data_IF_522032321660
#
_entry.id   IF_522032321660
#
_cell.length_a   1.000
_cell.length_b   1.000
_cell.length_c   1.000
_cell.angle_alpha   90.00
_cell.angle_beta   90.00
_cell.angle_gamma   90.00
#
_symmetry.space_group_name_H-M   'P 1'
#
loop_
_entity.id
_entity.type
_entity.pdbx_description
1 polymer ?
#
# COMPACT_ATOMS: atom_id res chain seq x y z
N UNK A 1 12.07 4.10 26.66
CA UNK A 1 12.01 2.73 26.40
C UNK A 1 10.62 2.45 25.51
N UNK A 2 9.59 1.19 25.84
CA UNK A 2 8.66 0.96 25.85
C UNK A 2 7.80 2.33 25.64
N UNK A 3 7.64 3.31 26.55
CA UNK A 3 6.62 3.76 26.85
C UNK A 3 6.79 5.42 25.65
N UNK A 4 8.17 5.04 25.51
CA UNK A 4 9.06 6.21 24.67
C UNK A 4 8.66 5.97 23.12
N UNK A 5 8.68 5.02 22.44
CA UNK A 5 8.52 4.35 21.48
C UNK A 5 7.06 4.18 21.13
N UNK A 6 6.02 4.19 22.10
CA UNK A 6 4.64 4.06 22.06
C UNK A 6 4.51 5.36 22.10
N UNK A 7 5.04 6.87 22.41
CA UNK A 7 4.83 7.92 22.79
C UNK A 7 5.80 8.45 20.87
N UNK A 8 6.52 8.04 20.17
CA UNK A 8 6.72 8.45 19.09
C UNK A 8 5.88 8.14 18.18
N UNK A 9 5.56 6.73 18.21
CA UNK A 9 4.17 6.71 17.68
C UNK A 9 2.92 7.16 17.62
N UNK A 10 2.38 7.37 18.69
CA UNK A 10 1.30 8.76 18.91
C UNK A 10 1.29 9.63 18.27
N UNK A 11 2.55 10.18 18.23
CA UNK A 11 2.77 11.95 18.05
C UNK A 11 3.09 11.18 16.64
N UNK A 12 3.39 10.74 15.58
CA UNK A 12 3.56 10.55 14.39
C UNK A 12 2.54 10.26 13.61
N UNK A 13 1.24 9.32 14.43
CA UNK A 13 -0.05 9.00 14.46
C UNK A 13 -1.13 10.30 14.53
N UNK A 14 -0.98 11.13 15.02
CA UNK A 14 -1.60 12.72 15.36
C UNK A 14 -0.82 13.67 13.82
N UNK A 15 0.30 13.42 13.50
CA UNK A 15 1.24 14.18 12.70
C UNK A 15 0.31 14.25 11.76
N UNK A 16 0.25 12.72 11.13
CA UNK A 16 -0.75 11.86 10.00
C UNK A 16 -1.82 12.52 9.77
N UNK A 17 -2.75 12.43 10.70
CA UNK A 17 -4.44 13.04 11.02
C UNK A 17 -4.09 13.95 10.95
N UNK A 18 -3.41 15.19 11.28
CA UNK A 18 -3.40 16.86 11.15
C UNK A 18 -3.18 17.03 9.85
N UNK A 19 -1.90 16.44 9.16
CA UNK A 19 -1.20 16.87 8.14
C UNK A 19 -1.80 16.31 6.78
N UNK A 20 -2.25 15.04 6.78
CA UNK A 20 -2.60 14.49 5.85
C UNK A 20 -4.09 13.97 5.19
N UNK A 21 -4.82 14.53 6.73
CA UNK A 21 -6.31 14.20 6.03
C UNK A 21 -7.00 14.42 5.24
N UNK A 22 -6.42 15.82 4.74
CA UNK A 22 -6.91 16.64 3.37
C UNK A 22 -6.73 15.65 2.20
N UNK A 23 -5.26 14.69 1.94
CA UNK A 23 -4.81 13.84 1.21
C UNK A 23 -5.52 12.75 1.10
N UNK A 24 -5.79 12.44 2.47
CA UNK A 24 -6.29 11.12 2.60
C UNK A 24 -7.74 11.06 2.60
N UNK A 25 -8.47 11.96 2.64
CA UNK A 25 -9.78 11.60 1.58
C UNK A 25 -9.89 12.25 0.25
N UNK A 26 -8.46 12.77 -0.76
CA UNK A 26 -8.46 12.72 -1.87
C UNK A 26 -8.20 11.25 -2.38
N UNK A 27 -7.26 10.80 -1.61
CA UNK A 27 -6.99 9.28 -1.90
C UNK A 27 -8.44 8.50 -1.92
N UNK A 28 -8.74 8.86 -0.64
CA UNK A 28 -10.36 7.83 -0.30
C UNK A 28 -11.32 8.36 -1.44
N UNK A 29 -11.31 9.49 -1.64
CA UNK A 29 -12.34 9.78 -2.92
C UNK A 29 -11.72 8.81 -4.53
N UNK A 30 -10.49 9.14 -5.03
CA UNK A 30 -10.30 8.03 -6.19
C UNK A 30 -10.74 6.85 -5.97
N UNK A 31 -10.07 6.32 -4.51
CA UNK A 31 -10.75 4.91 -4.76
C UNK A 31 -12.19 4.38 -4.50
N UNK A 32 -12.87 5.54 -4.00
CA UNK A 32 -14.03 5.31 -4.03
C UNK A 32 -14.73 5.16 -5.36
N UNK A 33 -14.27 6.63 -6.02
CA UNK A 33 -14.65 6.33 -7.22
C UNK A 33 -14.58 5.30 -8.32
N UNK A 34 -13.38 4.66 -8.15
CA UNK A 34 -12.61 3.20 -9.23
C UNK A 34 -13.69 2.71 -8.49
N UNK A 35 -14.29 2.22 -7.02
CA UNK A 35 -14.92 1.05 -6.89
C UNK A 35 -16.59 1.50 -7.19
N UNK A 36 -16.99 2.06 -7.39
CA UNK A 36 -18.18 3.25 -7.89
C UNK A 36 -18.34 2.59 -9.29
N UNK A 37 -17.09 2.59 -10.22
CA UNK A 37 -17.18 2.32 -11.98
C UNK A 37 -16.88 1.00 -12.23
N UNK A 38 -16.99 0.49 -10.81
CA UNK A 38 -16.64 -1.03 -10.86
C UNK A 38 -14.82 -1.39 -11.52
N UNK A 39 -14.46 -0.77 -11.10
CA UNK A 39 -12.54 -0.89 -11.44
C UNK A 39 -11.86 -1.29 -9.84
N UNK A 40 -10.89 -1.89 -10.17
CA UNK A 40 -9.72 -2.44 -9.07
C UNK A 40 -8.87 -1.55 -8.77
N UNK A 41 -8.64 -1.59 -7.32
CA UNK A 41 -7.67 -1.12 -6.60
C UNK A 41 -6.38 -1.90 -6.57
N UNK A 42 -5.44 -1.61 -6.73
CA UNK A 42 -4.19 -2.14 -7.09
C UNK A 42 -3.02 -1.97 -5.75
N UNK A 43 -2.70 -2.43 -5.30
CA UNK A 43 -1.43 -2.53 -4.11
C UNK A 43 -0.48 -3.26 -3.85
N UNK A 44 0.61 -2.82 -4.27
CA UNK A 44 2.11 -2.90 -4.11
C UNK A 44 3.22 -2.49 -3.49
N UNK A 45 3.77 -3.21 -2.70
CA UNK A 45 5.33 -2.61 -1.56
C UNK A 45 6.32 -3.72 -1.96
N UNK A 46 7.54 -3.14 -1.76
CA UNK A 46 8.68 -3.99 -1.81
C UNK A 46 9.41 -4.59 -0.07
N UNK A 47 9.91 -5.50 0.19
CA UNK A 47 10.78 -5.68 1.66
C UNK A 47 9.27 -5.43 2.76
N UNK A 48 9.22 -5.09 3.41
CA UNK A 48 8.45 -4.85 4.80
C UNK A 48 7.05 -3.83 4.27
N UNK A 49 6.84 -3.57 2.90
CA UNK A 49 6.08 -2.62 2.16
C UNK A 49 5.07 -3.31 1.60
N UNK A 50 5.48 -4.77 1.52
CA UNK A 50 4.58 -6.05 1.16
C UNK A 50 3.40 -5.50 1.78
N UNK A 51 3.31 -5.94 2.83
CA UNK A 51 2.66 -5.98 4.64
C UNK A 51 1.27 -4.67 4.06
N UNK A 52 1.37 -3.74 3.52
CA UNK A 52 0.85 -3.04 3.15
C UNK A 52 -0.87 -3.51 2.48
N UNK A 53 -0.31 -4.37 1.15
CA UNK A 53 -0.76 -4.95 0.43
C UNK A 53 -1.15 -6.62 0.86
N UNK A 54 -1.29 -6.91 1.41
CA UNK A 54 -1.61 -8.08 2.28
C UNK A 54 -2.90 -7.42 3.63
N UNK A 55 -2.44 -6.58 4.42
CA UNK A 55 -3.08 -5.82 5.48
C UNK A 55 -4.56 -5.32 5.10
N UNK A 56 -4.83 -5.01 3.59
CA UNK A 56 -6.14 -4.51 3.30
C UNK A 56 -6.97 -5.21 2.02
N UNK A 57 -6.38 -6.70 1.88
CA UNK A 57 -6.85 -7.60 1.06
C UNK A 57 -7.52 -8.60 1.95
N UNK A 58 -8.13 -9.15 1.09
CA UNK A 58 -9.47 -10.38 1.59
C UNK A 58 -9.62 -10.55 3.50
N UNK A 59 -10.13 -9.40 4.13
CA UNK A 59 -10.12 -9.42 5.73
C UNK A 59 -11.46 -8.88 5.53
N UNK A 60 -12.21 -9.13 7.00
CA UNK A 60 -13.35 -8.87 7.90
C UNK A 60 -12.90 -7.08 7.86
N UNK A 61 -14.38 -6.68 7.33
CA UNK A 61 -13.59 -5.13 6.94
C UNK A 61 -13.54 -4.32 6.52
N UNK A 62 -12.78 -5.49 5.04
CA UNK A 62 -11.93 -4.55 3.96
C UNK A 62 -13.12 -4.63 2.72
N UNK A 63 -12.65 -4.21 1.48
CA UNK A 63 -13.14 -3.62 0.94
C UNK A 63 -12.94 -5.03 -0.05
N UNK A 64 -13.70 -5.78 -1.13
CA UNK A 64 -13.32 -7.04 -1.49
C UNK A 64 -12.74 -6.59 -3.31
N UNK A 65 -12.67 -4.85 -4.00
CA UNK A 65 -12.07 -5.14 -5.00
C UNK A 65 -10.29 -4.57 -5.07
N UNK A 66 -10.19 -5.17 -3.81
CA UNK A 66 -8.63 -4.68 -3.57
C UNK A 66 -7.60 -6.09 -4.34
N UNK A 67 -6.88 -5.70 -4.87
CA UNK A 67 -5.66 -6.73 -5.77
C UNK A 67 -4.11 -6.38 -5.43
N UNK A 68 -4.06 -7.06 -4.25
CA UNK A 68 -2.18 -7.36 -4.07
C UNK A 68 -1.36 -7.48 -5.00
N UNK A 69 -0.20 -6.67 -5.43
CA UNK A 69 0.48 -7.25 -6.06
C UNK A 69 1.63 -8.02 -5.46
N UNK A 70 1.77 -9.30 -5.41
CA UNK A 70 2.69 -9.96 -4.29
C UNK A 70 3.94 -10.46 -5.00
N UNK A 71 5.06 -10.22 -5.06
CA UNK A 71 6.21 -10.62 -5.71
C UNK A 71 7.24 -11.42 -4.61
N UNK A 72 7.28 -12.64 -4.40
CA UNK A 72 7.50 -13.46 -3.45
C UNK A 72 9.51 -13.18 -3.41
N UNK A 73 9.94 -12.79 -4.14
CA UNK A 73 11.63 -12.38 -4.42
C UNK A 73 11.99 -10.88 -3.94
N UNK A 74 10.50 -10.25 -3.99
CA UNK A 74 10.73 -8.88 -3.28
C UNK A 74 10.03 -8.74 -1.57
N UNK A 75 9.62 -9.77 -1.28
CA UNK A 75 9.07 -10.26 0.04
C UNK A 75 10.13 -11.00 0.77
N UNK A 76 10.40 -10.59 2.15
CA UNK A 76 11.61 -11.23 2.86
C UNK A 76 11.40 -13.01 2.71
N UNK A 77 10.12 -13.70 2.90
CA UNK A 77 10.33 -15.22 3.31
C UNK A 77 11.47 -15.81 1.91
N UNK A 78 11.18 -15.48 0.60
CA UNK A 78 12.52 -15.57 -0.05
C UNK A 78 13.93 -15.21 0.12
N UNK A 79 14.15 -14.20 1.04
CA UNK A 79 15.21 -13.91 1.54
C UNK A 79 15.43 -12.43 1.96
N UNK A 80 16.00 -11.68 2.92
CA UNK A 80 15.64 -10.60 3.16
C UNK A 80 16.94 -9.73 2.57
N UNK A 81 18.50 -10.12 1.92
CA UNK A 81 18.89 -9.45 1.25
C UNK A 81 18.40 -9.84 -0.08
N UNK A 82 18.30 -10.95 -0.75
CA UNK A 82 17.69 -10.92 -1.97
C UNK A 82 16.68 -9.82 -2.57
N UNK A 83 15.47 -9.41 -1.47
CA UNK A 83 14.20 -8.35 -1.60
C UNK A 83 15.15 -7.21 -1.71
N UNK A 84 16.12 -7.01 -1.21
CA UNK A 84 16.78 -5.65 -0.86
C UNK A 84 18.02 -5.09 -2.36
N UNK A 85 18.37 -6.17 -2.69
CA UNK A 85 18.92 -6.80 -3.91
C UNK A 85 17.97 -6.25 -5.33
N UNK A 86 17.20 -7.04 -5.22
CA UNK A 86 16.35 -6.95 -6.28
C UNK A 86 15.65 -5.46 -6.68
N UNK A 87 14.90 -5.28 -5.53
CA UNK A 87 14.10 -3.57 -5.27
C UNK A 87 15.62 -2.61 -6.03
N UNK A 88 16.26 -2.89 -5.79
CA UNK A 88 17.42 -1.93 -6.08
C UNK A 88 17.74 -2.20 -7.86
N UNK A 89 17.54 -3.03 -8.49
CA UNK A 89 17.66 -3.24 -9.78
C UNK A 89 16.38 -2.51 -10.72
N UNK A 90 17.12 -1.53 -11.45
CA UNK A 90 16.42 -0.95 -12.67
C UNK A 90 15.68 -1.79 -13.67
N UNK A 91 14.60 -1.24 -14.16
CA UNK A 91 13.34 -2.53 -14.91
C UNK A 91 13.27 -3.52 -14.71
N UNK A 92 13.52 -4.20 -13.21
CA UNK A 92 12.81 -5.56 -13.25
C UNK A 92 11.58 -5.40 -13.01
N UNK A 93 11.36 -4.50 -12.45
CA UNK A 93 9.13 -4.24 -12.55
C UNK A 93 8.78 -4.82 -14.10
N UNK A 94 9.43 -4.18 -14.52
CA UNK A 94 8.88 -4.59 -16.48
C UNK A 94 8.48 -6.06 -16.27
N UNK A 95 9.21 -7.04 -15.78
CA UNK A 95 9.08 -8.17 -15.93
C UNK A 95 7.85 -9.00 -15.65
N UNK A 96 7.39 -8.24 -14.12
CA UNK A 96 6.12 -9.06 -13.24
C UNK A 96 5.00 -8.06 -13.80
N UNK A 97 4.94 -6.54 -14.04
CA UNK A 97 4.61 -5.54 -14.77
C UNK A 97 3.24 -6.01 -15.70
N UNK A 98 3.80 -6.75 -17.08
CA UNK A 98 3.53 -7.29 -17.79
C UNK A 98 2.15 -8.56 -17.62
N UNK A 99 2.36 -8.58 -16.62
CA UNK A 99 1.12 -10.13 -16.57
C UNK A 99 0.08 -9.39 -15.35
N UNK A 100 0.41 -7.72 -15.06
CA UNK A 100 -0.73 -7.10 -13.63
C UNK A 100 -1.86 -6.55 -15.29
N UNK A 101 -3.18 -7.52 -14.60
CA UNK A 101 -4.50 -6.25 -15.33
C UNK A 101 -4.40 -5.47 -15.16
N UNK A 102 -3.83 -4.14 -14.58
CA UNK A 102 -4.17 -2.74 -14.36
C UNK A 102 -4.94 -2.07 -15.82
N UNK A 103 -5.83 -1.72 -15.59
CA UNK A 103 -6.76 -0.77 -16.40
C UNK A 103 -6.76 0.31 -16.33
N UNK A 104 -7.20 1.05 -17.74
CA UNK A 104 -7.81 2.94 -17.32
C UNK A 104 -9.25 2.85 -16.51
N UNK A 105 -8.50 3.64 -15.86
CA UNK A 105 -9.47 3.91 -14.05
C UNK A 105 -9.20 3.16 -12.88
N UNK A 106 -8.19 1.96 -13.05
CA UNK A 106 -7.95 1.42 -11.51
C UNK A 106 -7.31 2.62 -10.74
N UNK A 107 -7.16 2.17 -9.43
CA UNK A 107 -6.45 2.54 -8.62
C UNK A 107 -5.15 2.39 -8.47
N UNK A 108 -3.61 2.31 -8.25
CA UNK A 108 -2.74 1.80 -7.74
C UNK A 108 -1.90 2.63 -6.65
N UNK A 109 -2.18 1.36 -5.28
CA UNK A 109 -1.57 2.48 -4.31
C UNK A 109 0.38 1.64 -4.23
N UNK A 110 1.19 2.72 -4.28
CA UNK A 110 2.40 1.97 -4.11
C UNK A 110 2.91 2.22 -2.90
N UNK A 111 3.81 1.79 -2.36
CA UNK A 111 4.07 1.48 -0.81
C UNK A 111 5.69 1.68 -0.92
N UNK A 112 6.38 2.71 -0.40
CA UNK A 112 7.87 2.51 -0.31
C UNK A 112 8.52 3.91 1.07
N UNK A 113 8.58 3.19 2.24
CA UNK A 113 8.95 4.44 3.22
C UNK A 113 9.66 5.54 2.23
N UNK A 114 11.20 5.29 1.92
CA UNK A 114 12.32 6.07 0.86
C UNK A 114 12.12 6.43 -0.02
N UNK A 115 11.34 5.76 -0.86
CA UNK A 115 10.91 5.52 -2.29
C UNK A 115 12.01 6.67 -3.26
N UNK A 116 12.95 5.60 -3.10
CA UNK A 116 14.32 6.11 -4.03
C UNK A 116 14.74 4.82 -4.69
N UNK A 117 14.23 3.50 -4.61
CA UNK A 117 15.01 2.53 -5.21
C UNK A 117 13.89 1.97 -6.26
N UNK A 118 14.75 1.86 -7.40
CA UNK A 118 13.97 1.43 -8.98
C UNK A 118 12.48 0.90 -9.18
N UNK A 119 11.89 -0.28 -8.48
CA UNK A 119 10.99 -1.22 -8.62
C UNK A 119 9.66 -0.49 -7.75
N UNK A 120 9.63 0.07 -6.73
CA UNK A 120 8.36 0.80 -6.33
C UNK A 120 8.40 2.17 -7.47
N UNK A 121 9.06 2.91 -8.01
CA UNK A 121 9.07 3.65 -9.00
C UNK A 121 8.98 3.41 -10.13
N UNK A 122 9.28 2.08 -10.94
CA UNK A 122 8.63 1.94 -12.03
C UNK A 122 7.29 1.15 -12.10
N UNK A 123 6.84 0.77 -11.15
CA UNK A 123 5.80 0.23 -11.03
C UNK A 123 4.87 1.37 -11.01
N UNK A 124 5.01 2.49 -10.32
CA UNK A 124 4.46 3.37 -10.20
C UNK A 124 4.21 4.41 -11.63
N UNK A 125 5.37 4.29 -12.36
CA UNK A 125 5.43 4.72 -13.69
C UNK A 125 4.88 4.13 -14.85
N UNK A 126 4.49 2.65 -14.52
CA UNK A 126 4.38 1.69 -15.53
C UNK A 126 2.89 1.37 -15.41
N UNK A 127 2.33 1.75 -14.06
CA UNK A 127 0.93 1.79 -13.80
C UNK A 127 0.23 3.08 -14.56
N UNK A 128 0.74 4.48 -14.54
CA UNK A 128 0.46 5.65 -16.01
C UNK A 128 0.11 5.58 -16.50
N UNK A 129 1.07 4.59 -17.37
CA UNK A 129 1.32 4.63 -18.82
C UNK A 129 -0.05 3.45 -19.12
N UNK A 130 -0.80 2.84 -18.05
CA UNK A 130 -1.99 1.87 -18.27
C UNK A 130 -2.94 2.85 -18.15
N UNK A 131 -2.75 4.10 -17.64
CA UNK A 131 -4.28 4.74 -17.26
C UNK A 131 -4.77 4.80 -16.01
N UNK A 132 -3.91 3.80 -14.69
CA UNK A 132 -4.59 4.12 -13.43
C UNK A 132 -4.17 5.13 -12.99
N UNK A 133 -4.89 6.02 -11.79
CA UNK A 133 -4.51 6.90 -10.75
C UNK A 133 -3.21 6.20 -9.81
N UNK A 134 -2.21 6.35 -9.65
CA UNK A 134 -1.69 6.03 -8.77
C UNK A 134 -0.95 6.91 -7.43
N UNK A 135 -1.62 6.61 -6.45
CA UNK A 135 -0.76 7.00 -5.02
C UNK A 135 0.12 6.52 -4.67
N UNK A 136 0.56 7.33 -4.46
CA UNK A 136 2.46 6.73 -3.48
C UNK A 136 2.19 7.04 -1.90
N UNK A 137 2.13 6.30 -0.97
CA UNK A 137 2.38 6.08 0.37
C UNK A 137 4.39 6.20 0.40
N UNK A 138 4.68 7.08 1.05
CA UNK A 138 6.39 7.21 1.47
C UNK A 138 6.52 8.58 2.39
N UNK A 139 7.56 8.85 2.94
CA UNK A 139 8.16 9.47 3.75
C UNK A 139 9.40 10.30 3.31
N UNK A 140 8.76 11.84 2.83
CA UNK A 140 9.67 12.62 2.34
C UNK A 140 10.97 12.76 3.44
N UNK A 141 10.64 12.54 5.13
CA UNK A 141 12.02 12.85 5.82
C UNK A 141 12.64 11.64 5.82
N UNK A 142 12.30 10.28 5.27
CA UNK A 142 13.03 9.30 4.91
C UNK A 142 13.99 9.32 3.55
N UNK A 143 13.62 10.25 2.59
CA UNK A 143 14.22 10.49 1.16
C UNK A 143 15.36 11.30 1.53
N UNK A 144 15.51 12.40 2.70
CA UNK A 144 16.07 13.41 2.91
C UNK A 144 17.58 12.95 3.11
N UNK A 145 18.69 13.83 2.27
CA UNK A 145 19.98 13.93 2.49
C UNK A 145 20.31 11.69 1.84
N UNK A 146 19.38 11.53 1.33
CA UNK A 146 19.92 10.12 0.01
C UNK A 146 19.26 10.69 -1.31
N UNK A 147 20.20 10.14 -2.26
CA UNK A 147 19.83 10.21 -3.50
C UNK A 147 18.83 8.86 -4.40
N UNK A 148 18.35 9.60 -4.99
CA UNK A 148 17.39 8.47 -5.77
C UNK A 148 18.43 7.60 -6.59
N UNK A 149 18.46 6.28 -6.99
CA UNK A 149 18.82 4.94 -7.38
C UNK A 149 18.08 4.42 -8.47
N UNK A 150 16.73 5.24 -8.70
CA UNK A 150 16.72 4.98 -10.20
C UNK A 150 17.13 6.13 -10.88
N UNK A 151 17.18 5.28 -12.68
CA UNK A 151 18.19 5.47 -13.10
C UNK A 151 17.70 7.30 -14.23
N UNK A 152 16.10 7.73 -13.50
CA UNK A 152 15.89 9.08 -14.18
C UNK A 152 16.15 9.79 -12.65
N UNK A 153 16.98 9.54 -11.67
CA UNK A 153 17.09 10.34 -10.27
C UNK A 153 16.14 10.45 -9.75
N UNK A 154 14.47 10.02 -10.15
CA UNK A 154 12.88 10.19 -9.65
C UNK A 154 13.09 9.58 -8.13
N UNK A 155 12.28 10.60 -7.12
CA UNK A 155 11.37 9.53 -6.17
C UNK A 155 10.30 9.15 -6.36
N UNK A 156 9.83 8.07 -5.86
CA UNK A 156 8.31 7.57 -5.88
C UNK A 156 7.26 8.76 -6.16
N UNK A 157 7.57 9.82 -4.84
CA UNK A 157 6.72 10.85 -4.68
C UNK A 157 6.65 12.01 -5.97
N UNK A 158 7.60 11.45 -6.73
CA UNK A 158 7.25 12.47 -8.17
C UNK A 158 6.92 12.29 -9.23
N UNK A 159 6.41 10.27 -9.03
CA UNK A 159 5.77 9.53 -10.26
C UNK A 159 4.66 9.24 -9.67
N UNK A 160 3.79 9.37 -8.70
CA UNK A 160 2.56 9.35 -8.66
C UNK A 160 1.97 10.66 -9.21
N UNK A 161 0.15 10.47 -8.73
CA UNK A 161 -0.71 11.79 -8.49
C UNK A 161 -0.86 11.87 -7.73
N UNK A 162 -0.84 11.20 -6.55
CA UNK A 162 -1.05 11.96 -5.42
C UNK A 162 -0.32 11.12 -4.05
N UNK A 163 0.36 12.03 -3.56
CA UNK A 163 1.15 11.79 -2.70
C UNK A 163 1.01 11.24 -0.86
N UNK A 164 0.79 10.83 -0.38
CA UNK A 164 0.56 10.37 1.48
C UNK A 164 1.89 10.68 2.01
N UNK A 165 1.93 11.39 3.19
CA UNK A 165 3.48 11.63 3.77
C UNK A 165 2.83 10.53 5.15
N UNK A 166 3.56 8.97 5.64
CA UNK A 166 3.48 8.49 6.27
C UNK A 166 4.45 8.80 7.70
N UNK A 167 4.94 9.77 7.13
CA UNK A 167 5.50 10.81 8.56
C UNK A 167 6.90 9.88 9.15
N UNK A 168 7.28 8.50 8.68
CA UNK A 168 8.59 8.01 9.02
C UNK A 168 9.86 9.01 9.10
N UNK A 169 10.37 8.46 10.10
CA UNK A 169 11.89 9.00 9.86
C UNK A 169 12.66 8.74 9.38
N UNK A 170 14.53 9.28 9.23
CA UNK A 170 15.25 8.54 8.57
C UNK A 170 15.98 7.79 9.39
N UNK A 171 16.08 6.38 8.31
CA UNK A 171 16.57 5.13 8.82
C UNK A 171 15.40 4.30 9.10
N UNK A 172 14.26 4.84 9.30
CA UNK A 172 13.28 4.22 10.20
C UNK A 172 13.16 3.74 11.56
N UNK A 173 13.70 4.37 11.95
CA UNK A 173 14.20 4.48 13.47
C UNK A 173 14.13 5.59 14.51
N UNK A 174 12.91 5.57 15.83
CA UNK A 174 12.55 6.16 16.77
C UNK A 174 13.30 6.21 17.90
N UNK A 175 14.02 5.41 18.17
CA UNK A 175 14.84 5.21 19.32
C UNK A 175 16.53 5.05 18.45
N UNK A 176 17.23 5.76 19.70
CA UNK A 176 18.87 5.48 19.69
C UNK A 176 19.31 5.21 21.02
N UNK A 177 20.65 4.72 20.79
CA UNK A 177 21.55 4.35 22.28
C UNK A 177 22.64 4.65 21.61
N UNK A 178 23.15 5.74 22.14
CA UNK A 178 24.19 6.65 21.78
C UNK A 178 25.33 6.04 22.12
N UNK A 179 25.52 5.10 23.32
CA UNK A 179 26.55 4.69 24.32
C UNK A 179 27.28 3.24 23.14
N UNK A 180 25.89 2.77 22.52
CA UNK A 180 26.21 2.17 21.21
C UNK A 180 26.09 2.03 19.98
N UNK A 181 26.25 3.32 19.91
CA UNK A 181 25.80 3.92 18.16
C UNK A 181 24.84 2.96 17.19
N UNK A 182 23.39 2.83 18.29
CA UNK A 182 22.75 1.75 17.15
C UNK A 182 21.25 3.01 17.18
N UNK A 183 20.74 2.53 16.33
CA UNK A 183 19.08 3.33 16.01
C UNK A 183 18.60 1.71 15.77
N UNK A 184 16.74 1.92 16.04
CA UNK A 184 15.99 1.09 16.05
C UNK A 184 14.22 1.65 16.50
N UNK A 185 13.77 0.71 16.67
CA UNK A 185 11.96 1.00 16.71
C UNK A 185 11.49 1.60 15.65
N UNK A 186 11.52 0.63 14.69
CA UNK A 186 10.87 0.87 13.31
C UNK A 186 9.24 1.07 13.33
N UNK A 187 8.81 2.43 12.83
CA UNK A 187 7.56 2.59 12.62
C UNK A 187 6.64 2.91 11.45
N UNK A 188 7.72 2.47 10.39
CA UNK A 188 6.88 2.37 9.11
C UNK A 188 5.81 1.48 9.15
N UNK A 189 5.76 -0.11 9.23
CA UNK A 189 5.12 -0.36 9.42
C UNK A 189 3.52 -0.74 9.80
N UNK A 190 3.33 -0.09 11.10
CA UNK A 190 2.84 0.96 11.99
C UNK A 190 1.75 1.75 11.59
N UNK A 191 2.69 2.94 11.36
CA UNK A 191 2.21 4.35 10.64
C UNK A 191 1.58 3.87 8.95
N UNK A 192 1.89 3.05 8.03
CA UNK A 192 1.31 2.72 6.87
C UNK A 192 0.64 1.72 6.69
N UNK A 193 0.20 0.96 7.92
CA UNK A 193 -1.07 0.18 8.12
C UNK A 193 -2.35 1.30 8.27
N UNK A 194 -2.35 2.10 9.65
CA UNK A 194 -2.81 3.04 9.83
C UNK A 194 -3.37 4.02 8.93
N UNK A 195 -2.43 4.47 7.83
CA UNK A 195 -2.75 5.17 6.41
C UNK A 195 -3.67 3.87 5.42
N UNK A 196 -3.14 2.99 5.20
CA UNK A 196 -4.10 2.15 4.24
C UNK A 196 -5.59 1.94 4.84
N UNK A 197 -5.63 1.41 6.72
CA UNK A 197 -7.15 1.47 6.91
C UNK A 197 -8.04 2.88 7.00
N UNK A 198 -7.29 4.23 6.85
CA UNK A 198 -7.82 5.25 7.06
C UNK A 198 -8.44 5.40 5.91
N UNK A 199 -7.45 5.05 4.56
CA UNK A 199 -8.10 5.40 3.13
C UNK A 199 -9.24 4.38 3.27
N UNK A 200 -9.26 3.27 3.43
CA UNK A 200 -9.96 2.34 3.16
C UNK A 200 -11.62 2.81 3.85
N UNK A 201 -11.45 3.19 5.16
CA UNK A 201 -12.77 3.55 6.11
C UNK A 201 -13.12 4.94 5.52
N UNK A 202 -12.80 5.50 5.15
CA UNK A 202 -12.72 6.58 4.40
C UNK A 202 -13.87 6.59 2.93
N UNK A 203 -13.05 5.79 2.07
CA UNK A 203 -13.83 5.45 0.80
C UNK A 203 -14.69 4.45 0.75
N UNK A 204 -15.01 3.58 2.27
CA UNK A 204 -16.36 3.33 2.57
C UNK A 204 -17.28 3.96 3.04
N UNK A 205 -17.13 4.91 3.84
CA UNK A 205 -18.05 6.14 4.04
C UNK A 205 -18.45 6.92 3.07
N UNK A 206 -17.40 7.47 2.33
CA UNK A 206 -17.65 8.09 0.78
C UNK A 206 -18.72 7.60 -0.21
N UNK A 207 -18.09 6.13 0.01
CA UNK A 207 -19.29 4.77 -1.18
C UNK A 207 -20.64 5.05 -0.68
N UNK A 208 -21.29 5.11 0.76
CA UNK A 208 -22.10 5.25 1.52
C UNK A 208 -22.93 6.92 1.59
N UNK A 209 -22.44 7.78 1.56
CA UNK A 209 -22.80 9.03 1.01
C UNK A 209 -23.58 9.08 -0.24
N UNK A 210 -22.60 8.47 -1.50
CA UNK A 210 -23.00 8.50 -2.67
C UNK A 210 -24.16 7.18 -2.92
N UNK A 211 -24.69 6.95 -1.73
CA UNK A 211 -25.93 6.00 -1.72
C UNK A 211 -25.47 4.39 -2.36
N UNK A 212 -24.13 4.48 -2.58
CA UNK A 212 -23.54 2.84 -2.67
C UNK A 212 -23.31 1.89 -1.50
N UNK A 213 -23.94 0.39 -1.86
CA UNK A 213 -23.92 -0.01 -1.10
C UNK A 213 -22.37 -0.98 -1.15
N UNK A 214 -21.19 -0.66 -0.15
CA UNK A 214 -19.90 -1.09 -0.27
C UNK A 214 -19.83 -2.29 0.05
N UNK A 215 -18.78 -2.79 -1.55
CA UNK A 215 -18.21 -4.53 -1.19
C UNK A 215 -17.20 -4.83 0.04
N UNK A 216 -17.81 -4.98 1.08
CA UNK A 216 -16.90 -5.29 2.07
C UNK A 216 -16.89 -6.48 2.64
N UNK A 217 -15.77 -7.30 2.77
CA UNK A 217 -16.13 -8.44 3.44
C UNK A 217 -16.54 -8.70 4.72
N UNK A 218 -17.32 -9.38 4.91
CA UNK A 218 -17.67 -9.91 6.62
C UNK A 218 -16.96 -11.06 6.99
N UNK A 219 -17.07 -10.49 8.52
CA UNK A 219 -16.21 -11.59 9.27
C UNK A 219 -17.30 -13.29 9.38
N UNK A 220 -16.18 -14.07 8.92
CA UNK A 220 -17.13 -15.89 8.83
C UNK A 220 -17.30 -15.68 9.98
N UNK A 221 -17.24 -15.18 11.50
CA UNK A 221 -17.68 -15.59 12.48
C UNK A 221 -19.86 -14.89 12.45
N UNK A 222 -20.41 -13.93 11.43
CA UNK A 222 -21.39 -13.55 11.81
C UNK A 222 -21.99 -14.28 10.69
N UNK A 223 -23.26 -14.59 11.44
CA UNK A 223 -24.38 -15.43 10.56
C UNK A 223 -24.95 -14.82 9.19
N UNK A 224 -24.86 -15.36 7.65
CA UNK A 224 -24.92 -14.91 6.27
C UNK A 224 -23.47 -14.34 5.54
N UNK A 225 -22.59 -14.17 6.70
CA UNK A 225 -21.20 -13.86 6.53
C UNK A 225 -20.77 -14.34 4.67
N UNK A 226 -21.18 -15.62 4.62
CA UNK A 226 -20.63 -16.81 3.66
C UNK A 226 -21.09 -16.12 2.56
N UNK A 227 -22.11 -16.81 2.03
CA UNK A 227 -23.37 -16.12 1.54
C UNK A 227 -23.10 -14.98 0.71
N UNK A 228 -23.16 -13.75 1.69
CA UNK A 228 -22.69 -12.46 1.05
C UNK A 228 -21.03 -12.38 0.76
N UNK A 229 -20.07 -12.82 1.09
CA UNK A 229 -18.44 -12.92 0.62
C UNK A 229 -18.35 -13.91 -0.70
N UNK A 230 -19.30 -15.19 -1.15
CA UNK A 230 -19.09 -15.44 -1.99
C UNK A 230 -19.89 -14.87 -3.15
N UNK A 231 -20.82 -13.89 -2.95
CA UNK A 231 -21.40 -13.16 -4.21
C UNK A 231 -20.27 -11.96 -4.64
N UNK A 232 -19.26 -11.16 -3.51
CA UNK A 232 -18.48 -10.59 -3.42
C UNK A 232 -17.22 -11.24 -4.40
N UNK A 233 -16.88 -12.53 -3.66
CA UNK A 233 -15.81 -13.14 -4.30
C UNK A 233 -16.44 -13.62 -5.87
N UNK A 234 -17.06 -14.12 -6.40
CA UNK A 234 -17.38 -14.30 -7.78
C UNK A 234 -17.98 -13.68 -8.47
N UNK A 235 -18.20 -11.93 -7.69
CA UNK A 235 -17.78 -10.49 -8.94
C UNK A 235 -17.02 -10.37 -9.21
N UNK A 236 -15.73 -10.35 -8.05
CA UNK A 236 -14.22 -9.70 -8.57
C UNK A 236 -12.96 -10.79 -9.34
N UNK A 237 -13.21 -12.26 -8.55
CA UNK A 237 -12.48 -12.86 -8.98
C UNK A 237 -11.53 -12.84 -10.24
N UNK A 238 -12.52 -12.51 -11.21
CA UNK A 238 -11.79 -12.37 -12.67
C UNK A 238 -10.73 -11.57 -13.21
N UNK A 239 -10.50 -10.53 -11.98
CA UNK A 239 -10.18 -9.39 -11.96
C UNK A 239 -9.03 -9.77 -10.85
N UNK A 240 -9.59 -10.01 -10.13
CA UNK A 240 -8.33 -10.63 -8.90
C UNK A 240 -8.50 -12.25 -8.51
N UNK A 241 -7.52 -12.86 -8.97
CA UNK A 241 -7.07 -14.35 -9.43
C UNK A 241 -6.89 -14.71 -7.76
N UNK A 242 -6.41 -13.97 -6.93
CA UNK A 242 -6.42 -14.83 -5.59
C UNK A 242 -7.48 -14.45 -4.88
N UNK A 243 -8.51 -14.56 -4.66
CA UNK A 243 -9.37 -14.77 -4.41
C UNK A 243 -9.96 -16.20 -4.82
N UNK A 244 -9.65 -16.71 -5.91
CA UNK A 244 -10.35 -18.55 -6.30
C UNK A 244 -8.99 -18.93 -5.38
N UNK A 245 -10.28 -20.39 -4.49
CA UNK A 245 -8.44 -21.31 -3.85
C UNK A 245 -8.57 -21.84 -5.18
N UNK A 246 -7.06 -21.79 -5.46
CA UNK A 246 -6.32 -23.01 -6.14
C UNK A 246 -6.68 -24.25 -5.81
N UNK A 247 -7.01 -25.28 -6.79
CA UNK A 247 -7.12 -26.61 -6.27
C UNK A 247 -5.50 -26.95 -5.85
N UNK A 248 -5.64 -27.66 -4.38
CA UNK A 248 -4.29 -27.85 -3.82
C UNK A 248 -3.55 -29.01 -5.16
N UNK A 249 -2.54 -28.32 -5.68
CA UNK A 249 -1.68 -29.01 -6.91
C UNK A 249 -0.69 -29.39 -6.11
#
# INVERSE_FOLDING_TARGET
>A
MFSEYFHHINQALQDIEEQEVSVIKRASSAVATSIENGQIVHVFGCGHSHMMAEEVFYRAGGLAPIRPILIEDLMLHRGGLRSSALERTNDLAKEFMAHQDIQRGDVVIVVSTSGRNPVPIDVALLSKERGAYVIGVTSRKASIGQTSRHHTGKYLYETVDLVIDHQVPSGDATMHNEKNQISFGSTSTILGMAVMNGITVEAIQQLIERGIHPPVFKSGNVDGSDEWNKTLIKKYKSRIPLLESKPHS
#
